data_IF_676256824741
#
_entry.id   IF_676256824741
#
_cell.length_a   1.000
_cell.length_b   1.000
_cell.length_c   1.000
_cell.angle_alpha   90.00
_cell.angle_beta   90.00
_cell.angle_gamma   90.00
#
_symmetry.space_group_name_H-M   'P 1'
#
loop_
_entity.id
_entity.type
_entity.pdbx_description
1 polymer ?
#
# COMPACT_ATOMS: atom_id res chain seq x y z
N UNK A 1 -26.87 2.33 0.68
CA UNK A 1 -26.49 3.43 -0.29
C UNK A 1 -25.00 3.52 -0.31
N UNK A 2 -24.45 4.13 -1.45
CA UNK A 2 -23.14 4.38 -2.06
C UNK A 2 -23.02 6.17 -2.38
N UNK A 3 -21.94 6.83 -2.07
CA UNK A 3 -22.16 8.30 -2.09
C UNK A 3 -21.22 8.50 -3.40
N UNK A 4 -21.48 9.02 -4.53
CA UNK A 4 -21.35 9.16 -6.17
C UNK A 4 -19.83 9.35 -5.97
N UNK A 5 -19.15 9.59 -4.92
CA UNK A 5 -17.49 9.82 -4.98
C UNK A 5 -16.67 8.63 -4.35
N UNK A 6 -17.47 7.67 -4.18
CA UNK A 6 -17.35 6.33 -3.22
C UNK A 6 -15.88 5.68 -4.45
N UNK A 7 -14.51 5.07 -3.48
CA UNK A 7 -13.77 4.49 -3.84
C UNK A 7 -14.30 3.09 -3.47
N UNK A 8 -13.61 2.20 -4.36
CA UNK A 8 -13.76 0.85 -3.69
C UNK A 8 -11.56 0.39 -2.83
N UNK A 9 -11.73 -0.35 -2.13
CA UNK A 9 -10.57 -0.87 -1.34
C UNK A 9 -11.08 -2.21 -1.16
N UNK A 10 -10.25 -2.83 -1.66
CA UNK A 10 -9.52 -4.38 -1.62
C UNK A 10 -9.43 -4.57 -0.18
N UNK A 11 -10.13 -5.22 0.24
CA UNK A 11 -9.62 -5.68 1.76
C UNK A 11 -9.48 -7.19 1.95
N UNK A 12 -7.93 -7.69 2.65
CA UNK A 12 -7.64 -8.95 2.94
C UNK A 12 -6.95 -8.86 4.48
N UNK A 13 -8.19 -9.08 5.24
CA UNK A 13 -8.19 -8.98 6.77
C UNK A 13 -6.87 -10.27 7.01
N UNK A 14 -6.66 -11.50 6.42
CA UNK A 14 -5.05 -12.02 6.59
C UNK A 14 -5.05 -12.31 5.21
N UNK A 15 -3.80 -13.49 5.29
CA UNK A 15 -3.34 -13.99 3.98
C UNK A 15 -4.18 -15.16 3.23
N UNK A 16 -4.96 -16.26 4.36
CA UNK A 16 -5.66 -17.21 4.56
C UNK A 16 -7.12 -16.72 4.23
N UNK A 17 -7.29 -15.50 4.45
CA UNK A 17 -8.68 -15.05 4.59
C UNK A 17 -9.45 -14.86 2.79
N UNK A 18 -10.78 -14.84 2.87
CA UNK A 18 -11.13 -14.35 1.63
C UNK A 18 -11.50 -12.94 1.72
N UNK A 19 -10.91 -12.52 0.52
CA UNK A 19 -11.17 -10.66 0.24
C UNK A 19 -12.24 -10.58 0.24
N UNK A 20 -12.56 -9.24 0.53
CA UNK A 20 -13.94 -8.47 0.13
C UNK A 20 -13.77 -7.10 -0.67
N UNK A 21 -14.74 -6.69 -1.29
CA UNK A 21 -14.77 -5.14 -1.56
C UNK A 21 -15.47 -3.78 -0.23
N UNK A 22 -14.70 -2.94 0.18
CA UNK A 22 -15.26 -2.10 1.00
C UNK A 22 -15.52 -0.60 0.28
N UNK A 23 -16.83 -0.32 -0.02
CA UNK A 23 -16.53 0.71 -0.17
C UNK A 23 -16.74 2.33 0.53
N UNK A 24 -16.23 3.29 0.61
CA UNK A 24 -15.82 4.14 1.57
C UNK A 24 -16.13 5.46 0.35
N UNK A 25 -16.37 6.57 1.48
CA UNK A 25 -16.62 6.59 2.98
C UNK A 25 -18.38 6.01 2.71
N UNK A 26 -18.52 5.84 4.21
CA UNK A 26 -20.06 5.48 4.33
C UNK A 26 -20.80 6.63 4.17
N UNK A 27 -22.04 5.95 3.32
CA UNK A 27 -22.91 7.55 3.01
C UNK A 27 -23.67 8.05 3.88
N UNK A 28 -23.44 9.40 4.20
CA UNK A 28 -24.24 10.22 4.97
C UNK A 28 -25.64 11.38 4.73
N UNK A 29 -25.00 12.31 3.12
CA UNK A 29 -26.26 13.07 2.88
C UNK A 29 -25.19 13.22 1.02
N UNK A 30 -26.03 14.02 0.48
CA UNK A 30 -25.17 14.45 -0.91
C UNK A 30 -25.75 13.44 -1.99
N UNK A 31 -25.07 13.85 -3.44
CA UNK A 31 -25.20 12.36 -4.71
C UNK A 31 -24.82 11.18 -4.09
N UNK A 32 -25.71 10.25 -4.48
CA UNK A 32 -25.42 8.50 -4.89
C UNK A 32 -24.79 8.53 -5.66
N UNK A 33 -23.99 7.41 -5.30
CA UNK A 33 -23.45 6.55 -7.21
C UNK A 33 -24.84 6.09 -7.93
N UNK A 34 -24.75 6.08 -9.18
CA UNK A 34 -25.20 5.71 -10.08
C UNK A 34 -25.35 4.77 -10.28
N UNK A 35 -26.28 3.75 -10.92
CA UNK A 35 -26.34 2.40 -11.64
C UNK A 35 -25.76 2.56 -12.59
N UNK A 36 -24.14 1.41 -12.68
CA UNK A 36 -24.04 0.76 -13.65
C UNK A 36 -22.10 1.71 -13.78
N UNK A 37 -22.34 2.82 -12.48
CA UNK A 37 -21.37 3.71 -12.22
C UNK A 37 -19.74 2.48 -12.26
N UNK A 38 -18.56 3.02 -12.87
CA UNK A 38 -17.36 2.63 -12.99
C UNK A 38 -16.49 3.67 -11.84
N UNK A 39 -15.95 2.72 -11.40
CA UNK A 39 -14.84 2.96 -10.24
C UNK A 39 -13.39 2.73 -11.09
N UNK A 40 -13.19 4.15 -11.91
CA UNK A 40 -11.60 4.00 -11.94
C UNK A 40 -10.46 3.48 -11.11
N UNK A 41 -9.41 2.29 -11.21
CA UNK A 41 -8.28 2.09 -10.57
C UNK A 41 -7.75 2.96 -9.48
N UNK A 42 -7.39 4.55 -10.47
CA UNK A 42 -6.71 5.43 -10.07
C UNK A 42 -7.37 6.05 -8.21
N UNK A 43 -8.48 6.20 -8.31
CA UNK A 43 -8.72 6.60 -7.42
C UNK A 43 -9.11 5.61 -5.88
N UNK A 44 -8.97 4.03 -6.72
CA UNK A 44 -9.10 2.78 -5.57
C UNK A 44 -7.72 1.84 -5.07
N UNK A 45 -8.09 1.43 -4.11
CA UNK A 45 -7.10 0.50 -3.61
C UNK A 45 -7.04 -0.81 -3.84
N UNK A 46 -5.94 -1.40 -4.09
CA UNK A 46 -5.64 -2.37 -3.97
C UNK A 46 -4.44 -2.82 -2.55
N UNK A 47 -4.86 -3.59 -1.74
CA UNK A 47 -3.44 -3.86 -0.68
C UNK A 47 -2.38 -4.13 -1.05
N UNK A 48 -1.02 -3.95 -0.57
CA UNK A 48 0.21 -4.36 -1.18
C UNK A 48 0.38 -6.03 -0.78
N UNK A 49 0.93 -7.19 -1.78
CA UNK A 49 1.01 -7.83 -1.78
C UNK A 49 2.06 -8.54 -0.80
N UNK A 50 2.17 -9.80 -0.18
CA UNK A 50 3.12 -10.33 0.89
C UNK A 50 4.18 -10.05 0.05
N UNK A 51 4.53 -10.80 -1.13
CA UNK A 51 5.69 -11.10 -1.85
C UNK A 51 6.08 -9.52 -2.35
N UNK A 52 5.47 -8.64 -2.69
CA UNK A 52 5.65 -7.33 -3.13
C UNK A 52 6.71 -6.26 -1.86
N UNK A 53 5.50 -6.83 -0.98
CA UNK A 53 6.53 -6.41 0.58
C UNK A 53 8.01 -6.95 0.45
N UNK A 54 8.38 -8.52 0.55
CA UNK A 54 9.43 -8.99 0.49
C UNK A 54 10.46 -8.55 -0.75
N UNK A 55 9.45 -8.30 -1.67
CA UNK A 55 10.99 -7.75 -2.90
C UNK A 55 11.26 -6.26 -2.40
N UNK A 56 10.32 -5.48 -1.84
CA UNK A 56 10.62 -3.85 -1.66
C UNK A 56 11.62 -4.42 -0.51
N UNK A 57 11.56 -4.83 0.69
CA UNK A 57 12.89 -5.38 1.88
C UNK A 57 14.05 -5.57 1.79
N UNK A 58 13.89 -6.50 0.26
CA UNK A 58 14.77 -7.07 -0.74
C UNK A 58 15.51 -5.85 -0.81
N UNK A 59 15.34 -5.52 -2.02
CA UNK A 59 15.49 -4.18 -2.58
C UNK A 59 16.14 -2.84 -1.90
N UNK A 60 15.38 -2.94 -0.46
CA UNK A 60 16.22 -1.49 0.35
C UNK A 60 17.50 -2.57 1.10
N UNK A 61 17.43 -3.81 1.39
CA UNK A 61 18.44 -4.52 1.79
C UNK A 61 19.86 -4.21 0.94
N UNK A 62 19.57 -4.32 -0.46
CA UNK A 62 20.51 -4.45 -1.49
C UNK A 62 20.79 -3.16 -1.43
N UNK A 63 20.20 -1.88 -1.77
CA UNK A 63 20.40 -0.30 -1.57
C UNK A 63 20.86 0.18 -0.52
N UNK A 64 20.82 -0.34 0.51
CA UNK A 64 21.55 -0.07 1.68
C UNK A 64 22.86 -0.45 2.27
N UNK A 65 22.93 -2.00 1.79
CA UNK A 65 23.88 -2.73 1.73
C UNK A 65 25.27 -2.68 1.93
N UNK A 66 26.38 -3.08 1.37
CA UNK A 66 27.77 -3.17 1.53
C UNK A 66 27.87 -3.21 -0.06
N UNK A 67 27.03 -3.51 -0.86
CA UNK A 67 27.18 -3.46 -2.57
C UNK A 67 25.96 -1.92 -3.04
N UNK A 68 25.90 -1.37 -2.37
CA UNK A 68 24.83 -0.43 -2.22
C UNK A 68 25.52 1.27 -1.28
N UNK A 69 25.11 1.69 -1.14
CA UNK A 69 25.07 3.15 -0.03
C UNK A 69 26.12 3.02 0.97
N UNK A 70 26.63 1.58 1.16
CA UNK A 70 27.21 1.28 2.64
C UNK A 70 28.55 0.77 2.07
N UNK A 71 28.43 0.75 0.74
CA UNK A 71 30.18 0.07 -0.05
C UNK A 71 31.26 1.06 0.47
N UNK A 72 31.28 1.71 0.76
CA UNK A 72 32.12 2.43 1.63
C UNK A 72 32.43 2.31 2.89
N UNK A 73 31.52 1.60 3.55
CA UNK A 73 31.34 2.01 4.99
C UNK A 73 30.70 3.05 5.64
N UNK A 74 30.48 4.01 4.83
CA UNK A 74 29.78 5.09 5.14
C UNK A 74 28.40 5.26 6.43
N UNK A 75 27.60 4.44 5.69
CA UNK A 75 26.66 4.50 6.56
C UNK A 75 26.84 4.22 8.26
N UNK A 76 27.73 2.39 8.12
CA UNK A 76 28.34 1.78 9.25
C UNK A 76 28.81 2.63 10.02
N UNK A 77 30.07 3.90 9.67
CA UNK A 77 30.74 4.75 10.22
C UNK A 77 29.40 5.65 11.38
N UNK A 78 28.34 6.00 10.30
CA UNK A 78 27.58 7.31 11.08
C UNK A 78 26.84 6.78 12.07
N UNK A 79 26.68 5.03 11.79
CA UNK A 79 25.86 4.46 13.40
C UNK A 79 26.83 4.11 14.07
N UNK A 80 27.81 3.84 13.90
CA UNK A 80 29.18 3.58 15.31
C UNK A 80 29.68 4.94 15.94
N UNK A 81 29.41 5.89 14.80
CA UNK A 81 29.19 7.72 15.98
C UNK A 81 28.42 8.42 16.69
N UNK A 82 26.87 7.60 16.18
CA UNK A 82 26.06 8.29 16.60
C UNK A 82 25.79 7.50 17.61
N UNK A 83 25.64 6.26 18.37
CA UNK A 83 26.08 4.71 19.54
C UNK A 83 26.29 5.35 20.70
#
# INVERSE_FOLDING_TARGET
KVPANARAVAVAPSVVADRYIQLTPAYTKGPRLRDGAELPLSRNRTPVEIDQLYDSLTELSKALGPEGANADGALSDLLDTGA
#
